data_IF_088531177855
#
_entry.id   IF_088531177855
#
_cell.length_a   1.000
_cell.length_b   1.000
_cell.length_c   1.000
_cell.angle_alpha   90.00
_cell.angle_beta   90.00
_cell.angle_gamma   90.00
#
_symmetry.space_group_name_H-M   'P 1'
#
loop_
_entity.id
_entity.type
_entity.pdbx_description
1 polymer ?
#
# COMPACT_ATOMS: atom_id res chain seq x y z
N UNK A 1 1.33 -1.42 -41.56
CA UNK A 1 0.13 -1.57 -40.90
C UNK A 1 0.49 -1.11 -39.69
N UNK A 2 -0.50 -0.11 -39.62
CA UNK A 2 -0.77 0.77 -38.67
C UNK A 2 -1.84 0.00 -37.32
N UNK A 3 -0.80 -0.41 -36.05
CA UNK A 3 -1.39 -1.01 -35.28
C UNK A 3 -2.88 -0.55 -34.76
N UNK A 4 -4.17 -0.47 -34.95
CA UNK A 4 -5.16 0.16 -34.55
C UNK A 4 -5.67 -0.33 -33.17
N UNK A 5 -4.72 -1.29 -32.67
CA UNK A 5 -5.56 -2.22 -31.36
C UNK A 5 -4.38 -1.18 -30.45
N UNK A 6 -3.47 -0.29 -30.58
CA UNK A 6 -2.77 0.41 -29.52
C UNK A 6 -3.76 1.85 -29.12
N UNK A 7 -4.94 1.83 -29.86
CA UNK A 7 -5.53 3.20 -29.41
C UNK A 7 -7.31 2.89 -29.29
N UNK A 8 -7.91 3.34 -28.54
CA UNK A 8 -9.06 3.26 -27.68
C UNK A 8 -9.59 3.93 -28.88
N UNK A 9 -11.43 3.61 -28.30
CA UNK A 9 -12.33 4.59 -29.65
C UNK A 9 -12.20 5.82 -29.04
N UNK A 10 -11.61 6.28 -27.96
CA UNK A 10 -11.28 8.19 -27.85
C UNK A 10 -10.87 8.51 -27.47
N UNK A 11 -9.24 7.81 -28.91
CA UNK A 11 -8.33 7.82 -29.03
C UNK A 11 -6.79 7.59 -27.82
N UNK A 12 -7.18 7.10 -26.80
CA UNK A 12 -6.66 6.81 -25.78
C UNK A 12 -4.90 6.00 -26.43
N UNK A 13 -3.88 6.29 -26.03
CA UNK A 13 -2.51 5.16 -26.38
C UNK A 13 -2.62 4.34 -25.42
N UNK A 14 -2.70 3.25 -25.59
CA UNK A 14 -2.61 2.21 -24.56
C UNK A 14 -0.78 1.64 -24.03
N UNK A 15 -0.25 1.78 -24.80
CA UNK A 15 1.23 1.47 -24.92
C UNK A 15 1.73 2.96 -23.78
N UNK A 16 1.55 4.50 -23.76
CA UNK A 16 1.63 5.43 -23.09
C UNK A 16 1.03 5.47 -21.86
N UNK A 17 -0.12 5.01 -21.84
CA UNK A 17 -0.73 4.81 -20.43
C UNK A 17 -0.05 3.87 -19.91
N UNK A 18 0.16 2.51 -20.15
CA UNK A 18 1.04 1.75 -19.73
C UNK A 18 2.40 1.89 -18.85
N UNK A 19 3.19 3.05 -20.15
CA UNK A 19 4.15 3.54 -19.62
C UNK A 19 3.81 4.62 -18.37
N UNK A 20 2.89 5.39 -18.10
CA UNK A 20 2.68 6.20 -17.64
C UNK A 20 2.44 5.36 -16.52
N UNK A 21 1.64 4.46 -15.98
CA UNK A 21 1.36 3.72 -14.90
C UNK A 21 2.32 3.34 -14.35
N UNK A 22 3.25 2.69 -15.17
CA UNK A 22 4.95 1.89 -14.72
C UNK A 22 5.79 3.26 -13.65
N UNK A 23 5.42 4.09 -14.11
CA UNK A 23 5.89 5.54 -14.09
C UNK A 23 5.54 6.15 -12.46
N UNK A 24 3.84 5.93 -12.52
CA UNK A 24 3.30 6.55 -11.21
C UNK A 24 3.66 6.50 -9.62
N UNK A 25 4.23 5.39 -10.01
CA UNK A 25 4.47 5.11 -8.45
C UNK A 25 3.38 3.99 -7.63
N UNK A 26 3.51 4.01 -5.98
CA UNK A 26 2.21 3.46 -5.46
C UNK A 26 0.78 3.66 -5.68
N UNK A 27 -0.33 3.14 -5.88
CA UNK A 27 -1.44 3.22 -5.43
C UNK A 27 -1.88 4.02 -4.27
N UNK A 28 -2.36 4.53 -3.94
CA UNK A 28 -3.04 5.05 -2.82
C UNK A 28 -3.58 3.92 -1.61
N UNK A 29 -3.94 2.38 -2.40
CA UNK A 29 -3.94 1.56 -1.26
C UNK A 29 -2.77 0.73 -0.74
N UNK A 30 -1.93 0.48 -1.86
CA UNK A 30 -0.26 0.05 -1.61
C UNK A 30 0.42 1.10 -1.05
N UNK A 31 0.27 1.78 -1.02
CA UNK A 31 0.77 3.13 0.42
C UNK A 31 -0.02 2.81 1.59
N UNK A 32 -1.02 2.72 1.93
CA UNK A 32 -1.56 2.43 3.13
C UNK A 32 -1.37 0.93 3.28
N UNK A 33 -1.37 0.04 2.81
CA UNK A 33 -0.74 -1.35 3.11
C UNK A 33 0.41 -1.09 3.57
N UNK A 34 1.67 -0.53 2.80
CA UNK A 34 3.22 -0.49 2.63
C UNK A 34 3.20 0.67 4.02
N UNK A 35 2.86 1.62 4.33
CA UNK A 35 2.32 2.21 5.95
C UNK A 35 2.33 1.37 7.10
N UNK A 36 1.01 0.21 6.79
CA UNK A 36 0.29 -0.84 7.90
C UNK A 36 1.99 -1.23 8.07
N UNK A 37 2.27 -2.12 6.88
CA UNK A 37 3.10 -2.97 7.22
C UNK A 37 4.87 -2.73 7.31
N UNK A 38 4.70 -1.23 7.83
CA UNK A 38 6.26 -0.72 8.03
C UNK A 38 5.94 0.02 9.37
N UNK A 39 4.82 -0.28 9.98
CA UNK A 39 4.66 1.01 11.18
C UNK A 39 5.11 2.67 10.16
N UNK A 40 3.97 3.43 11.18
CA UNK A 40 3.99 5.01 10.62
C UNK A 40 5.13 5.19 10.90
N UNK A 41 5.65 6.55 10.66
CA UNK A 41 7.02 6.94 10.44
C UNK A 41 6.73 8.27 12.07
N UNK A 42 7.79 7.06 13.35
CA UNK A 42 7.58 7.82 14.29
C UNK A 42 6.80 6.60 15.15
N UNK A 43 5.94 5.66 14.78
CA UNK A 43 5.10 4.85 15.61
C UNK A 43 5.33 3.47 15.68
N UNK A 44 6.59 3.00 14.36
CA UNK A 44 6.97 1.67 14.55
C UNK A 44 6.61 1.42 16.11
N UNK A 45 6.93 1.81 16.79
CA UNK A 45 7.17 0.83 18.36
C UNK A 45 5.96 0.78 18.82
N UNK A 46 4.54 1.20 18.60
CA UNK A 46 3.51 0.73 18.59
C UNK A 46 2.88 -0.18 17.59
N UNK A 47 3.65 -0.32 16.77
CA UNK A 47 2.73 -1.33 15.66
C UNK A 47 2.96 -2.78 16.01
N UNK A 48 3.98 -3.07 16.48
CA UNK A 48 4.33 -4.51 16.80
C UNK A 48 2.95 -4.83 18.19
N UNK A 49 2.67 -4.54 18.53
CA UNK A 49 1.53 -5.07 20.19
C UNK A 49 1.21 -6.11 19.88
N UNK A 50 2.05 -7.25 20.40
CA UNK A 50 1.59 -8.54 20.55
C UNK A 50 0.37 -8.35 21.59
N UNK A 51 -1.04 -8.85 21.13
CA UNK A 51 -2.01 -8.87 22.05
C UNK A 51 -1.93 -9.66 23.22
N UNK A 52 -0.91 -10.95 22.92
CA UNK A 52 -1.04 -12.08 24.01
C UNK A 52 -0.18 -11.31 25.13
N UNK A 53 0.74 -10.91 24.80
CA UNK A 53 1.71 -9.71 26.24
C UNK A 53 1.05 -8.67 26.55
N UNK A 54 0.65 -8.29 25.93
CA UNK A 54 -0.26 -6.97 26.48
C UNK A 54 -1.77 -7.15 27.52
N UNK A 55 -2.48 -8.68 26.83
CA UNK A 55 -3.26 -9.44 28.21
C UNK A 55 -2.66 -9.70 29.46
N UNK A 56 -1.02 -10.39 29.36
CA UNK A 56 -0.47 -10.64 30.04
C UNK A 56 0.05 -9.62 31.35
N UNK A 57 0.28 -8.68 30.71
CA UNK A 57 0.90 -7.34 31.64
C UNK A 57 -0.31 -6.74 32.37
N UNK A 58 -1.63 -6.97 31.80
CA UNK A 58 -2.41 -6.12 32.39
C UNK A 58 -2.98 -7.43 33.71
N UNK A 59 -3.18 -8.46 33.16
CA UNK A 59 -3.59 -9.18 34.55
C UNK A 59 -2.46 -9.30 35.43
N UNK A 60 -1.46 -9.33 35.10
CA UNK A 60 -0.08 -9.05 36.24
C UNK A 60 -0.43 -7.98 37.40
N UNK A 61 -0.55 -7.06 36.75
CA UNK A 61 -0.47 -5.17 37.53
C UNK A 61 -2.22 -5.06 38.14
N UNK A 62 -2.99 -6.28 37.98
CA UNK A 62 -4.27 -6.16 39.01
C UNK A 62 -4.19 -7.21 40.36
N UNK A 63 -3.02 -7.37 40.68
CA UNK A 63 -2.97 -8.78 41.60
C UNK A 63 -1.39 -7.71 42.48
#
# INVERSE_FOLDING_TARGET
MTNRNSFTIAGTDIEEVKRKNAEAGLSYKEVLEHLAKTGGYDTKAYSDTNVEEVKKQIHKHLH
#
